data_IF_981599218495
#
_entry.id   IF_981599218495
#
_cell.length_a   1.000
_cell.length_b   1.000
_cell.length_c   1.000
_cell.angle_alpha   90.00
_cell.angle_beta   90.00
_cell.angle_gamma   90.00
#
_symmetry.space_group_name_H-M   'P 1'
#
loop_
_entity.id
_entity.type
_entity.pdbx_description
1 polymer ?
#
# COMPACT_ATOMS: atom_id res chain seq x y z
N UNK A 1 -55.77 17.67 -9.61
CA UNK A 1 -54.52 17.91 -8.46
C UNK A 1 -53.13 17.87 -9.15
N UNK A 2 -52.27 18.92 -9.35
CA UNK A 2 -51.21 19.17 -9.71
C UNK A 2 -50.37 18.51 -8.16
N UNK A 3 -49.05 17.86 -9.05
CA UNK A 3 -48.15 17.83 -8.21
C UNK A 3 -46.56 17.97 -9.10
N UNK A 4 -46.44 19.05 -9.52
CA UNK A 4 -44.67 19.69 -10.12
C UNK A 4 -43.86 19.09 -9.08
N UNK A 5 -42.97 18.31 -9.69
CA UNK A 5 -41.52 17.80 -9.37
C UNK A 5 -40.77 19.23 -9.49
N UNK A 6 -40.42 19.92 -8.82
CA UNK A 6 -39.27 20.88 -8.76
C UNK A 6 -37.60 20.67 -8.99
N UNK A 7 -36.49 20.96 -9.36
CA UNK A 7 -35.10 20.26 -8.78
C UNK A 7 -34.55 20.90 -7.61
N UNK A 8 -33.80 19.97 -7.19
CA UNK A 8 -32.88 21.04 -5.73
C UNK A 8 -31.85 20.70 -6.61
N UNK A 9 -31.81 22.38 -5.76
CA UNK A 9 -30.26 23.60 -6.43
C UNK A 9 -29.25 22.96 -5.33
N UNK A 10 -28.02 23.04 -5.63
CA UNK A 10 -26.63 22.64 -4.86
C UNK A 10 -26.46 24.57 -4.56
N UNK A 11 -25.18 23.97 -4.21
CA UNK A 11 -24.34 25.19 -3.56
C UNK A 11 -24.95 25.61 -2.04
N UNK A 12 -23.57 25.00 -0.99
CA UNK A 12 -23.05 25.88 0.15
C UNK A 12 -22.22 25.29 1.29
N UNK A 13 -20.73 25.35 0.81
CA UNK A 13 -20.17 25.00 2.12
C UNK A 13 -19.22 25.84 2.15
N UNK A 14 -19.56 27.25 2.61
CA UNK A 14 -19.06 28.36 2.95
C UNK A 14 -17.78 27.96 4.49
N UNK A 15 -16.96 28.03 4.29
CA UNK A 15 -16.12 29.09 5.61
C UNK A 15 -14.45 28.15 5.75
N UNK A 16 -13.38 29.01 5.61
CA UNK A 16 -12.28 29.19 6.60
C UNK A 16 -10.95 28.43 6.19
N UNK A 17 -10.44 28.93 5.73
CA UNK A 17 -9.08 29.07 6.40
C UNK A 17 -8.36 29.91 5.33
N UNK A 18 -7.96 31.24 6.23
CA UNK A 18 -6.54 31.87 5.72
C UNK A 18 -5.30 31.55 6.07
N UNK A 19 -4.23 31.09 5.18
CA UNK A 19 -2.77 31.05 5.47
C UNK A 19 -1.99 31.45 4.10
N UNK A 20 -1.83 33.06 4.45
CA UNK A 20 -1.10 33.61 4.16
C UNK A 20 1.04 33.04 3.62
N UNK A 21 1.02 32.62 2.60
CA UNK A 21 2.34 32.07 2.41
C UNK A 21 3.18 32.71 0.91
N UNK A 22 4.10 34.04 1.24
CA UNK A 22 4.25 35.02 0.54
C UNK A 22 6.17 34.26 0.38
N UNK A 23 6.25 33.84 -1.15
CA UNK A 23 7.73 33.81 -1.52
C UNK A 23 7.63 34.27 -3.11
N UNK A 24 7.99 35.58 -2.93
CA UNK A 24 8.35 36.05 -4.75
C UNK A 24 9.60 36.10 -4.78
N UNK A 25 10.00 36.03 -6.01
CA UNK A 25 11.25 35.83 -6.32
C UNK A 25 12.22 36.88 -6.32
N UNK A 26 13.94 36.38 -6.69
CA UNK A 26 14.43 37.15 -7.48
C UNK A 26 15.70 38.22 -6.96
N UNK A 27 17.15 37.85 -6.84
CA UNK A 27 18.34 38.48 -7.47
C UNK A 27 19.69 37.78 -7.37
N UNK A 28 20.00 38.02 -8.40
CA UNK A 28 21.57 37.29 -8.95
C UNK A 28 22.87 38.09 -8.30
N UNK A 29 23.79 37.67 -8.09
CA UNK A 29 25.07 37.86 -8.85
C UNK A 29 26.10 36.96 -8.73
N UNK A 30 26.84 37.36 -10.17
CA UNK A 30 27.74 36.35 -10.66
C UNK A 30 29.55 36.40 -10.26
N UNK A 31 29.96 34.93 -10.51
CA UNK A 31 31.32 35.38 -10.91
C UNK A 31 32.67 35.75 -10.00
N UNK A 32 33.29 34.81 -9.23
CA UNK A 32 34.33 34.90 -10.34
C UNK A 32 35.48 33.42 -9.27
N UNK A 33 36.31 32.81 -10.08
CA UNK A 33 36.83 31.96 -9.73
C UNK A 33 38.05 32.02 -9.09
N UNK A 34 38.36 30.52 -8.43
CA UNK A 34 39.96 30.44 -8.07
C UNK A 34 39.93 28.59 -8.14
N UNK A 35 41.18 28.57 -9.58
CA UNK A 35 41.76 27.55 -9.74
C UNK A 35 42.86 27.27 -8.54
N UNK A 36 43.05 26.05 -8.41
CA UNK A 36 44.67 25.58 -7.91
C UNK A 36 44.41 24.15 -8.26
N UNK A 37 45.24 23.57 -9.16
CA UNK A 37 45.29 22.05 -9.44
C UNK A 37 46.31 21.45 -8.21
N UNK A 38 45.88 20.13 -8.65
CA UNK A 38 46.67 19.17 -7.97
C UNK A 38 45.87 17.54 -8.04
N UNK A 39 46.36 17.31 -9.48
CA UNK A 39 46.45 15.15 -9.38
C UNK A 39 47.75 14.75 -9.31
N UNK A 40 47.66 14.05 -8.05
CA UNK A 40 47.32 12.56 -8.86
C UNK A 40 47.03 11.42 -7.51
N UNK A 41 46.53 10.60 -7.59
CA UNK A 41 46.27 9.22 -8.09
C UNK A 41 45.02 8.33 -7.61
N UNK A 42 44.31 7.72 -9.11
CA UNK A 42 44.37 6.21 -8.73
C UNK A 42 44.31 5.66 -6.83
N UNK A 43 43.25 5.06 -6.51
CA UNK A 43 42.90 4.01 -6.13
C UNK A 43 41.75 3.36 -6.03
N UNK A 44 41.36 2.29 -7.21
CA UNK A 44 40.55 1.35 -7.69
C UNK A 44 40.23 0.97 -6.05
N UNK A 45 39.70 0.53 -5.44
CA UNK A 45 39.11 -0.12 -4.44
C UNK A 45 37.83 -0.73 -4.77
N UNK A 46 37.81 -1.47 -5.72
CA UNK A 46 37.26 -2.43 -6.01
C UNK A 46 36.23 -3.31 -4.61
N UNK A 47 35.41 -2.76 -3.63
CA UNK A 47 34.37 -3.56 -2.77
C UNK A 47 34.16 -4.62 -3.23
N UNK A 48 34.53 -5.76 -3.02
CA UNK A 48 34.00 -6.92 -3.08
C UNK A 48 32.90 -7.10 -2.63
N UNK A 49 31.44 -7.81 -3.22
CA UNK A 49 30.67 -8.63 -2.66
C UNK A 49 30.07 -8.92 -1.24
N UNK A 50 29.41 -8.44 -0.67
CA UNK A 50 27.94 -9.66 -0.49
C UNK A 50 26.73 -9.31 -0.93
N UNK A 51 26.31 -9.55 -1.57
CA UNK A 51 24.97 -9.54 -2.45
C UNK A 51 24.45 -11.29 -1.27
N UNK A 52 24.26 -10.60 -0.15
CA UNK A 52 23.49 -11.77 1.06
C UNK A 52 22.35 -12.18 -0.29
N UNK A 53 22.28 -12.76 -0.77
CA UNK A 53 21.19 -13.29 -1.30
C UNK A 53 20.55 -14.28 -0.11
N UNK A 54 20.23 -13.50 0.47
CA UNK A 54 19.47 -14.67 1.59
C UNK A 54 18.04 -14.81 0.51
N UNK A 55 18.22 -16.27 0.39
CA UNK A 55 17.17 -17.08 -0.15
C UNK A 55 15.94 -17.10 0.55
N UNK A 56 14.99 -15.32 0.67
CA UNK A 56 13.97 -15.18 1.26
C UNK A 56 13.00 -16.32 0.90
N UNK A 57 13.12 -17.24 1.41
CA UNK A 57 11.73 -18.14 1.41
C UNK A 57 10.36 -17.02 1.28
N UNK A 58 10.16 -16.81 -0.30
CA UNK A 58 8.90 -15.80 -0.53
C UNK A 58 7.79 -17.04 0.00
N UNK A 59 7.19 -16.81 1.07
CA UNK A 59 5.77 -17.31 1.18
C UNK A 59 4.69 -16.77 0.31
N UNK A 60 4.19 -17.59 -0.83
CA UNK A 60 3.11 -17.23 -1.51
C UNK A 60 1.79 -17.78 -1.41
N UNK A 61 0.88 -17.15 -1.68
CA UNK A 61 -0.40 -17.77 -0.83
C UNK A 61 -1.30 -17.57 -2.43
N UNK A 62 -2.98 -18.22 -2.18
CA UNK A 62 -3.69 -17.97 -3.33
C UNK A 62 -4.78 -17.54 -2.79
N UNK A 63 -5.49 -17.05 -3.12
CA UNK A 63 -6.73 -16.06 -2.94
C UNK A 63 -7.97 -16.46 -4.09
N UNK A 64 -8.66 -17.35 -3.69
CA UNK A 64 -9.76 -18.24 -4.40
C UNK A 64 -11.01 -17.44 -4.61
N UNK A 65 -11.34 -16.76 -5.88
CA UNK A 65 -12.85 -16.12 -5.77
C UNK A 65 -13.23 -16.66 -6.89
N UNK A 66 -14.02 -17.88 -6.25
CA UNK A 66 -15.23 -18.75 -7.43
C UNK A 66 -14.17 -19.12 -8.10
N UNK A 67 -14.28 -19.12 -9.43
CA UNK A 67 -13.37 -19.75 -10.05
C UNK A 67 -12.13 -19.03 -10.53
N UNK A 68 -11.46 -17.82 -10.31
CA UNK A 68 -10.95 -17.14 -10.00
C UNK A 68 -9.38 -17.30 -9.00
N UNK A 69 -8.51 -17.24 -9.85
CA UNK A 69 -7.35 -17.50 -8.27
C UNK A 69 -6.44 -16.77 -8.43
N UNK A 70 -6.42 -15.38 -7.73
CA UNK A 70 -5.36 -14.52 -7.34
C UNK A 70 -3.69 -15.24 -6.90
N UNK A 71 -2.88 -14.88 -7.15
CA UNK A 71 -1.67 -15.62 -6.53
C UNK A 71 -0.99 -13.70 -6.27
N UNK A 72 -0.45 -14.69 -5.11
CA UNK A 72 0.44 -13.08 -4.04
C UNK A 72 1.78 -13.71 -3.12
N UNK A 73 2.28 -12.75 -3.02
CA UNK A 73 3.94 -13.04 -2.24
C UNK A 73 3.81 -12.05 -1.27
N UNK A 74 4.15 -12.85 -0.15
CA UNK A 74 4.13 -12.34 1.35
C UNK A 74 5.29 -12.08 1.65
N UNK A 75 5.47 -10.33 2.04
CA UNK A 75 6.90 -10.39 2.37
C UNK A 75 7.40 -10.95 4.03
N UNK A 76 8.77 -11.46 4.23
CA UNK A 76 8.49 -12.29 5.43
C UNK A 76 8.84 -10.79 6.64
N UNK A 77 7.79 -10.65 7.42
CA UNK A 77 7.42 -9.47 8.67
C UNK A 77 6.82 -10.55 9.72
N UNK A 78 6.81 -10.26 11.04
CA UNK A 78 6.04 -10.84 12.31
C UNK A 78 4.63 -10.31 12.22
N UNK A 79 4.15 -9.47 11.55
CA UNK A 79 2.64 -9.44 10.96
C UNK A 79 2.27 -10.57 10.60
N UNK A 80 3.35 -10.81 9.32
CA UNK A 80 3.08 -11.53 7.95
C UNK A 80 2.75 -13.30 8.40
N UNK A 81 3.74 -13.28 9.60
CA UNK A 81 3.92 -14.31 9.92
C UNK A 81 2.44 -14.71 10.94
N UNK A 82 2.25 -14.22 11.54
CA UNK A 82 1.47 -14.13 12.72
C UNK A 82 -0.26 -14.05 11.58
N UNK A 83 -0.66 -13.14 10.67
CA UNK A 83 -0.92 -13.91 9.05
C UNK A 83 -1.21 -14.88 8.62
N UNK A 84 -0.26 -15.62 8.29
CA UNK A 84 -0.10 -16.74 7.84
C UNK A 84 -0.72 -18.01 9.02
N UNK A 85 -0.34 -17.50 10.26
CA UNK A 85 -0.93 -18.60 11.50
C UNK A 85 -2.30 -18.99 11.25
N UNK A 86 -3.39 -17.94 10.45
CA UNK A 86 -4.75 -17.99 10.24
C UNK A 86 -5.38 -18.73 9.09
N UNK A 87 -4.09 -19.01 8.21
CA UNK A 87 -4.71 -19.63 7.14
C UNK A 87 -4.70 -21.27 6.71
N UNK A 88 -5.82 -21.88 6.67
CA UNK A 88 -6.54 -21.31 5.58
C UNK A 88 -7.91 -20.07 6.29
N UNK A 89 -8.44 -19.12 5.45
CA UNK A 89 -9.38 -18.35 5.81
C UNK A 89 -10.23 -18.19 4.87
N UNK A 90 -11.11 -18.46 4.89
CA UNK A 90 -12.34 -17.71 4.55
C UNK A 90 -12.83 -16.39 5.14
N UNK A 91 -12.95 -15.14 3.87
CA UNK A 91 -13.44 -13.78 4.07
C UNK A 91 -14.54 -13.33 2.95
N UNK A 92 -15.45 -12.51 3.51
CA UNK A 92 -16.36 -11.64 2.98
C UNK A 92 -15.48 -10.47 2.67
N UNK A 93 -14.57 -9.74 1.18
CA UNK A 93 -14.14 -8.99 0.98
C UNK A 93 -14.92 -7.63 0.59
N UNK A 94 -15.34 -6.86 1.05
CA UNK A 94 -16.49 -5.59 1.01
C UNK A 94 -15.69 -4.26 -0.01
N UNK A 95 -16.26 -4.05 -0.36
CA UNK A 95 -15.99 -2.68 -1.28
C UNK A 95 -15.55 -1.67 -0.72
N UNK A 96 -14.32 -0.68 -0.30
CA UNK A 96 -14.37 0.52 0.68
C UNK A 96 -13.70 1.44 -0.50
N UNK A 97 -14.19 2.54 -0.34
CA UNK A 97 -13.93 4.04 -1.27
C UNK A 97 -13.76 3.52 -2.31
N UNK A 98 -14.71 2.26 -2.65
CA UNK A 98 -13.61 2.43 -4.61
C UNK A 98 -12.45 2.17 -4.83
N UNK A 99 -11.77 1.94 -3.67
CA UNK A 99 -9.74 1.72 -3.70
C UNK A 99 -9.68 0.54 -3.31
N UNK A 100 -10.11 0.06 -2.26
CA UNK A 100 -9.32 -1.21 -1.74
C UNK A 100 -10.75 -2.56 -0.81
N UNK A 101 -10.19 -3.40 -1.21
CA UNK A 101 -11.08 -4.42 -0.66
C UNK A 101 -11.12 -4.68 0.96
N UNK A 102 -11.79 -4.60 2.09
CA UNK A 102 -11.65 -5.11 3.10
C UNK A 102 -12.44 -6.04 3.79
N UNK A 103 -11.37 -6.55 4.96
CA UNK A 103 -12.47 -7.89 5.84
C UNK A 103 -12.45 -7.87 7.40
N UNK A 104 -12.48 -7.56 7.81
CA UNK A 104 -12.26 -8.21 9.79
C UNK A 104 -11.05 -9.79 9.53
N UNK A 105 -10.56 -9.58 10.05
CA UNK A 105 -9.29 -11.09 11.21
C UNK A 105 -10.70 -11.64 12.21
N UNK A 106 -10.05 -12.39 12.07
CA UNK A 106 -10.34 -13.53 13.26
C UNK A 106 -10.09 -12.89 14.42
N UNK A 107 -8.69 -12.65 14.44
CA UNK A 107 -8.55 -11.83 15.83
C UNK A 107 -7.11 -10.61 14.95
N UNK A 108 -6.98 -10.07 15.97
CA UNK A 108 -5.98 -8.69 15.70
C UNK A 108 -4.71 -9.75 15.40
N UNK A 109 -3.73 -8.75 14.25
CA UNK A 109 -2.59 -9.23 13.78
C UNK A 109 -1.56 -8.72 15.20
N UNK A 110 -0.35 -9.40 15.07
CA UNK A 110 0.87 -8.72 16.13
C UNK A 110 1.66 -7.52 14.83
N UNK A 111 1.98 -6.28 15.68
CA UNK A 111 2.49 -5.41 15.06
C UNK A 111 3.87 -5.11 15.46
N UNK A 112 4.19 -5.79 16.32
CA UNK A 112 5.97 -5.85 16.55
C UNK A 112 6.76 -6.06 15.15
N UNK A 113 7.60 -5.00 16.00
CA UNK A 113 8.53 -4.21 14.52
C UNK A 113 7.35 -3.85 13.20
N UNK A 114 6.68 -3.28 13.17
CA UNK A 114 5.73 -3.05 11.97
C UNK A 114 6.17 -1.59 12.10
N UNK A 115 5.94 -0.95 11.10
CA UNK A 115 6.34 0.38 10.68
C UNK A 115 5.07 1.26 10.89
N UNK A 116 5.05 2.39 11.63
CA UNK A 116 4.20 3.63 11.87
C UNK A 116 3.24 3.04 10.72
N UNK A 117 3.07 3.29 9.89
CA UNK A 117 2.21 3.29 8.55
C UNK A 117 3.59 3.43 7.57
N UNK A 118 2.38 3.03 6.48
CA UNK A 118 2.85 2.28 5.03
C UNK A 118 2.19 3.17 3.56
N UNK A 119 2.69 3.85 2.86
CA UNK A 119 2.02 3.86 1.33
C UNK A 119 1.64 3.01 0.73
N UNK A 120 0.49 2.68 -0.17
CA UNK A 120 0.18 1.69 -0.63
C UNK A 120 -0.14 1.65 -1.91
N UNK A 121 0.34 0.30 -2.57
CA UNK A 121 0.33 0.65 -4.21
C UNK A 121 -0.87 -0.41 -4.52
N UNK A 122 -1.39 -0.38 -5.70
CA UNK A 122 -2.01 -1.13 -6.36
C UNK A 122 -1.39 -2.89 -6.34
N UNK A 123 -1.78 -3.68 -5.79
CA UNK A 123 -1.89 -4.82 -5.58
C UNK A 123 -1.26 -4.85 -4.42
N UNK A 124 -1.17 -4.28 -3.31
CA UNK A 124 -0.85 -4.25 -2.44
C UNK A 124 -1.97 -4.99 -1.36
N UNK A 125 -1.38 -6.21 -0.52
CA UNK A 125 -2.25 -7.06 0.56
C UNK A 125 -1.82 -5.89 2.14
N UNK A 126 -2.36 -5.42 2.23
CA UNK A 126 -1.99 -4.96 3.74
C UNK A 126 -2.82 -5.35 5.10
N UNK A 127 -2.37 -5.21 6.50
CA UNK A 127 -3.32 -4.97 7.50
C UNK A 127 -3.50 -3.35 8.01
N UNK A 128 -4.73 -3.12 8.14
CA UNK A 128 -4.73 -1.82 8.73
C UNK A 128 -5.17 -2.10 10.42
N UNK A 129 -3.38 -2.07 11.42
CA UNK A 129 -3.88 -1.77 12.77
C UNK A 129 -5.14 -1.23 13.81
N UNK A 130 -5.25 0.14 13.07
CA UNK A 130 -6.09 1.10 13.93
C UNK A 130 -7.39 0.06 14.32
N UNK A 131 -7.96 -0.73 13.42
CA UNK A 131 -9.13 -1.28 13.05
C UNK A 131 -9.11 -3.00 13.06
N UNK A 132 -7.94 -3.60 12.58
CA UNK A 132 -7.77 -4.71 13.06
C UNK A 132 -8.14 -5.69 11.79
N UNK A 133 -8.23 -4.72 10.41
CA UNK A 133 -8.70 -5.48 9.42
C UNK A 133 -7.44 -5.59 8.32
N UNK A 134 -8.06 -6.58 7.18
CA UNK A 134 -7.47 -6.74 5.97
C UNK A 134 -7.86 -6.28 5.05
N UNK A 135 -6.85 -4.68 3.99
CA UNK A 135 -6.81 -4.29 2.81
C UNK A 135 -6.39 -5.08 1.27
N UNK A 136 -6.87 -5.02 0.85
CA UNK A 136 -6.13 -5.33 -0.87
C UNK A 136 -6.27 -4.20 -1.53
N UNK A 137 -5.65 -3.45 -1.61
CA UNK A 137 -5.80 -2.20 -2.67
C UNK A 137 -5.77 -2.35 -4.09
N UNK A 138 -6.95 -2.32 -4.84
CA UNK A 138 -7.03 -2.32 -6.32
C UNK A 138 -6.95 -1.13 -7.23
N UNK A 139 -6.85 -0.18 -6.32
CA UNK A 139 -6.21 1.42 -6.59
C UNK A 139 -5.39 2.00 -6.25
N UNK A 140 -4.81 2.86 -6.70
CA UNK A 140 -3.50 3.72 -5.98
C UNK A 140 -4.17 4.17 -4.65
N UNK A 141 -3.73 4.46 -3.70
CA UNK A 141 -4.03 4.96 -2.37
C UNK A 141 -2.74 5.87 -1.74
N UNK A 142 -2.86 7.24 -0.84
CA UNK A 142 -1.76 7.98 -0.17
C UNK A 142 -1.78 7.16 1.24
N UNK A 143 -0.50 7.51 1.98
CA UNK A 143 0.33 7.34 3.08
C UNK A 143 -0.96 7.32 4.09
N UNK A 144 -0.73 6.15 4.92
CA UNK A 144 -1.79 5.69 6.22
C UNK A 144 -1.10 5.45 6.96
N UNK A 145 -1.13 5.63 8.81
CA UNK A 145 -1.06 5.47 9.92
C UNK A 145 -0.88 3.93 10.52
N UNK A 146 -0.44 3.34 10.97
CA UNK A 146 -1.10 1.74 11.30
C UNK A 146 -1.36 1.21 10.22
N UNK A 147 -0.74 1.25 8.74
CA UNK A 147 -1.23 0.42 7.87
C UNK A 147 0.67 -0.43 7.54
N UNK A 148 0.38 -1.30 7.56
CA UNK A 148 1.53 -2.66 7.23
C UNK A 148 1.10 -3.37 6.03
N UNK A 149 2.16 -3.63 5.02
CA UNK A 149 2.45 -4.09 3.73
C UNK A 149 2.61 -5.72 4.61
N UNK A 150 1.65 -6.48 3.98
CA UNK A 150 1.78 -8.09 4.63
C UNK A 150 2.32 -8.74 3.13
N UNK A 151 2.26 -8.22 1.67
CA UNK A 151 2.93 -8.38 0.80
C UNK A 151 2.09 -7.88 -1.38
N UNK A 152 2.09 -8.69 -1.51
CA UNK A 152 1.95 -8.25 -3.09
C UNK A 152 0.94 -9.04 -3.79
N UNK A 153 0.21 -8.79 -4.44
CA UNK A 153 -0.23 -9.21 -5.35
C UNK A 153 0.45 -9.27 -6.76
N UNK A 154 0.76 -11.01 -7.46
CA UNK A 154 1.20 -11.01 -8.69
C UNK A 154 0.16 -11.49 -9.38
N UNK A 155 -0.61 -11.69 -9.83
CA UNK A 155 -1.42 -11.79 -10.82
C UNK A 155 -3.29 -11.84 -10.15
N UNK A 156 -4.16 -11.43 -11.12
CA UNK A 156 -5.21 -11.62 -11.05
C UNK A 156 -6.53 -10.83 -10.42
N UNK A 157 -5.72 -9.76 -9.91
CA UNK A 157 -6.22 -8.15 -9.27
C UNK A 157 -7.43 -8.14 -9.97
N UNK A 158 -8.18 -7.95 -11.18
CA UNK A 158 -9.04 -7.76 -11.52
C UNK A 158 -10.32 -8.31 -11.19
N UNK A 159 -10.11 -9.66 -10.63
CA UNK A 159 -10.71 -10.27 -9.98
C UNK A 159 -12.04 -9.71 -9.08
N UNK A 160 -10.81 -8.64 -7.97
CA UNK A 160 -11.41 -8.08 -6.94
C UNK A 160 -11.84 -6.24 -7.70
N UNK A 161 -11.63 -5.89 -9.12
CA UNK A 161 -11.74 -4.86 -9.51
C UNK A 161 -13.54 -4.90 -9.37
N UNK A 162 -14.27 -5.31 -8.50
CA UNK A 162 -15.47 -4.87 -8.81
C UNK A 162 -16.57 -4.03 -7.58
N UNK A 163 -17.59 -3.39 -7.67
CA UNK A 163 -17.89 -2.49 -6.68
C UNK A 163 -19.08 -3.37 -5.80
N UNK A 164 -19.09 -4.56 -6.13
CA UNK A 164 -19.78 -5.55 -4.79
C UNK A 164 -19.02 -6.31 -4.14
N UNK A 165 -19.38 -7.39 -3.31
CA UNK A 165 -18.44 -7.89 -2.22
C UNK A 165 -18.16 -9.09 -2.59
N UNK A 166 -16.81 -9.52 -2.18
CA UNK A 166 -16.21 -10.82 -2.79
C UNK A 166 -15.99 -11.83 -1.94
N UNK A 167 -17.06 -13.03 -1.72
CA UNK A 167 -16.41 -13.97 -0.81
C UNK A 167 -15.41 -14.58 -1.23
N UNK A 168 -13.68 -14.73 -0.77
CA UNK A 168 -12.67 -15.51 -0.91
C UNK A 168 -12.26 -16.37 -0.18
N UNK A 169 -11.35 -17.48 -0.30
CA UNK A 169 -10.41 -18.32 0.26
C UNK A 169 -9.41 -17.88 -0.01
N UNK A 170 -8.34 -17.44 1.05
CA UNK A 170 -7.09 -17.26 1.17
C UNK A 170 -6.62 -18.74 1.76
N UNK A 171 -5.54 -19.40 0.89
CA UNK A 171 -4.34 -20.49 1.14
C UNK A 171 -2.75 -20.39 0.98
N UNK A 172 -2.09 -21.30 1.82
CA UNK A 172 -0.59 -20.48 1.58
C UNK A 172 -0.51 -22.07 0.24
N UNK A 173 -0.03 -21.43 -1.36
CA UNK A 173 0.70 -22.22 -2.13
C UNK A 173 0.87 -23.34 -1.97
N UNK A 174 0.63 -24.18 -2.20
CA UNK A 174 1.26 -25.86 -2.18
C UNK A 174 2.45 -25.58 -3.50
N UNK A 175 3.83 -25.96 -3.23
CA UNK A 175 4.96 -26.26 -3.08
C UNK A 175 4.65 -27.60 -4.44
#
# INVERSE_FOLDING_TARGET
>A
MLLRWLPIKGKNCQKRMLIWVLALVMSLSYSACRADNSIPSSASSKMPTEISTQQTNSMKINIKAGNEVITATLVDSKTTQDFISLLPLTLTLEDYANTEKISDLPRTLSTEDAPPGSDPSVGDIAYYAPWGNLAIYYRDFGYSNGLVILGKIDSGIEALNVPSSVEVMIELQSQ
#
